data_IF_800672478723
#
_entry.id   IF_800672478723
#
_cell.length_a   1.000
_cell.length_b   1.000
_cell.length_c   1.000
_cell.angle_alpha   90.00
_cell.angle_beta   90.00
_cell.angle_gamma   90.00
#
_symmetry.space_group_name_H-M   'P 1'
#
loop_
_entity.id
_entity.type
_entity.pdbx_description
1 polymer ?
#
# COMPACT_ATOMS: atom_id res chain seq x y z
N UNK A 1 16.29 -11.64 -39.82
CA UNK A 1 15.14 -11.02 -38.58
C UNK A 1 16.11 -10.58 -37.72
N UNK A 2 16.21 -8.74 -37.52
CA UNK A 2 17.16 -8.46 -36.73
C UNK A 2 16.56 -8.09 -35.95
N UNK A 3 16.84 -8.17 -34.11
CA UNK A 3 16.63 -8.20 -32.90
C UNK A 3 16.55 -7.31 -32.48
N UNK A 4 15.33 -6.39 -32.42
CA UNK A 4 15.03 -5.21 -31.77
C UNK A 4 15.08 -5.05 -30.55
N UNK A 5 16.09 -6.19 -30.08
CA UNK A 5 16.94 -5.83 -28.22
C UNK A 5 18.05 -4.86 -28.25
N UNK A 6 17.70 -3.37 -28.43
CA UNK A 6 18.86 -3.12 -27.76
C UNK A 6 19.66 -3.64 -26.58
N UNK A 7 20.76 -4.30 -26.29
CA UNK A 7 21.39 -4.53 -25.76
C UNK A 7 21.72 -3.29 -24.95
N UNK A 8 21.68 -2.64 -23.73
CA UNK A 8 22.25 -1.78 -22.88
C UNK A 8 23.87 -2.55 -22.80
N UNK A 9 24.97 -1.40 -23.01
CA UNK A 9 26.26 -2.15 -22.77
C UNK A 9 26.46 -1.65 -20.92
N UNK A 10 26.58 -2.70 -20.87
CA UNK A 10 26.97 -2.94 -19.82
C UNK A 10 28.31 -2.36 -18.73
N UNK A 11 27.53 -1.12 -18.05
CA UNK A 11 28.90 0.31 -17.48
C UNK A 11 29.97 -0.64 -17.63
N UNK A 12 30.41 0.12 -18.32
CA UNK A 12 32.02 0.04 -17.97
C UNK A 12 32.60 -0.66 -16.91
N UNK A 13 33.34 -1.63 -16.91
CA UNK A 13 34.37 -1.90 -15.79
C UNK A 13 35.66 -0.66 -15.36
N UNK A 14 34.58 0.08 -15.38
CA UNK A 14 36.05 1.34 -14.46
C UNK A 14 35.83 1.17 -13.32
N UNK A 15 37.01 0.39 -12.60
CA UNK A 15 37.43 0.76 -11.18
C UNK A 15 38.20 2.49 -10.43
N UNK A 16 36.78 2.79 -10.42
CA UNK A 16 37.22 4.42 -9.74
C UNK A 16 38.25 4.38 -8.60
N UNK A 17 38.71 5.09 -8.97
CA UNK A 17 39.93 5.29 -7.94
C UNK A 17 39.42 6.25 -6.66
N UNK A 18 38.50 6.85 -6.88
CA UNK A 18 37.92 7.70 -5.79
C UNK A 18 37.50 6.92 -4.90
N UNK A 19 36.28 5.52 -5.79
CA UNK A 19 36.09 4.69 -4.72
C UNK A 19 37.33 3.74 -3.91
N UNK A 20 38.44 3.30 -5.01
CA UNK A 20 39.09 2.30 -3.82
C UNK A 20 39.82 3.30 -2.88
N UNK A 21 40.13 4.48 -2.95
CA UNK A 21 40.68 5.38 -1.85
C UNK A 21 39.48 5.23 -0.95
N UNK A 22 38.33 5.41 -0.94
CA UNK A 22 37.23 5.51 0.01
C UNK A 22 37.58 4.32 0.59
N UNK A 23 37.58 3.03 -0.20
CA UNK A 23 37.46 2.15 0.32
C UNK A 23 39.34 0.78 1.52
N UNK A 24 39.82 2.17 0.87
CA UNK A 24 40.99 1.71 1.85
C UNK A 24 40.99 2.49 2.58
N UNK A 25 40.75 3.83 3.01
CA UNK A 25 40.20 4.81 4.56
C UNK A 25 39.23 4.13 5.14
N UNK A 26 38.29 3.15 4.50
CA UNK A 26 36.56 2.52 5.51
C UNK A 26 37.96 1.38 5.83
N UNK A 27 38.55 0.57 5.03
CA UNK A 27 39.54 -0.52 5.90
C UNK A 27 39.96 -0.45 6.99
N UNK A 28 40.94 0.58 7.29
CA UNK A 28 42.04 1.64 7.91
C UNK A 28 40.80 2.16 9.39
N UNK A 29 39.77 2.74 8.76
CA UNK A 29 38.63 3.05 10.02
C UNK A 29 38.77 2.02 10.55
N UNK A 30 37.83 0.75 10.03
CA UNK A 30 36.88 0.12 10.75
C UNK A 30 38.03 -0.81 11.37
N UNK A 31 39.15 -1.25 10.69
CA UNK A 31 40.25 -2.03 12.19
C UNK A 31 40.78 -0.93 13.35
N UNK A 32 41.04 0.36 12.86
CA UNK A 32 41.28 1.02 14.26
C UNK A 32 39.65 1.22 15.41
N UNK A 33 38.94 1.13 14.77
CA UNK A 33 37.33 0.76 15.78
C UNK A 33 37.85 0.11 16.64
N UNK A 34 37.66 -1.44 15.61
CA UNK A 34 38.06 -2.58 15.95
C UNK A 34 38.74 -3.26 17.38
N UNK A 35 39.89 -2.67 16.84
CA UNK A 35 41.13 -2.11 17.91
C UNK A 35 40.69 -1.51 18.82
N UNK A 36 39.88 -0.34 19.08
CA UNK A 36 40.16 0.21 19.99
C UNK A 36 38.50 -0.14 21.12
N UNK A 37 37.83 -1.17 20.51
CA UNK A 37 36.70 -2.44 20.83
C UNK A 37 37.58 -3.27 22.04
N UNK A 38 38.22 -3.50 21.14
CA UNK A 38 39.74 -4.74 21.76
C UNK A 38 40.47 -4.37 23.28
N UNK A 39 41.21 -2.92 22.85
CA UNK A 39 41.24 -2.15 23.88
C UNK A 39 40.19 -2.15 25.25
N UNK A 40 39.05 -1.69 25.18
CA UNK A 40 38.30 -1.96 26.16
C UNK A 40 37.89 -2.80 26.85
N UNK A 41 37.88 -4.16 25.95
CA UNK A 41 37.70 -5.86 26.10
C UNK A 41 39.03 -6.20 27.09
N UNK A 42 40.10 -6.01 26.80
CA UNK A 42 41.30 -6.05 27.54
C UNK A 42 41.32 -5.65 28.64
N UNK A 43 41.13 -3.80 28.58
CA UNK A 43 40.93 -3.10 30.39
C UNK A 43 39.95 -3.80 31.12
N UNK A 44 39.11 -4.35 30.66
CA UNK A 44 37.73 -4.85 31.60
C UNK A 44 38.63 -6.36 32.52
N UNK A 45 39.21 -6.91 31.44
CA UNK A 45 39.82 -7.92 31.93
C UNK A 45 41.63 -7.59 32.75
N UNK A 46 41.60 -6.10 33.00
CA UNK A 46 43.28 -5.89 33.53
C UNK A 46 43.43 -6.68 35.01
N UNK A 47 42.10 -6.95 35.94
CA UNK A 47 42.81 -7.37 37.07
C UNK A 47 42.90 -9.17 37.11
N UNK A 48 42.34 -9.68 35.74
CA UNK A 48 42.55 -11.17 35.82
C UNK A 48 44.05 -11.40 35.06
N UNK A 49 44.94 -11.92 35.99
CA UNK A 49 46.52 -12.16 36.25
C UNK A 49 46.61 -13.24 36.44
N UNK A 50 47.55 -13.89 35.91
CA UNK A 50 48.23 -15.26 36.37
C UNK A 50 48.99 -15.14 37.96
N UNK A 51 49.33 -16.43 38.27
CA UNK A 51 50.25 -16.05 40.15
C UNK A 51 51.39 -15.49 39.49
N UNK A 52 51.79 -15.94 38.60
CA UNK A 52 53.22 -14.84 38.27
C UNK A 52 52.96 -13.29 37.61
N UNK A 53 52.04 -12.73 37.77
CA UNK A 53 51.65 -11.75 37.43
C UNK A 53 51.14 -11.20 35.67
N UNK A 54 51.54 -11.74 35.07
CA UNK A 54 51.16 -11.58 33.96
C UNK A 54 49.76 -12.04 33.82
N UNK A 55 49.20 -10.92 32.39
CA UNK A 55 47.94 -10.94 32.36
C UNK A 55 47.08 -12.39 31.92
N UNK A 56 45.84 -12.74 32.24
CA UNK A 56 45.09 -13.75 32.22
C UNK A 56 44.37 -13.91 30.82
N UNK A 57 44.24 -12.73 30.43
CA UNK A 57 43.38 -12.48 29.38
C UNK A 57 44.45 -11.80 28.57
N UNK A 58 45.20 -12.23 27.00
CA UNK A 58 45.55 -11.71 26.12
C UNK A 58 45.27 -11.61 24.30
N UNK A 59 45.86 -10.93 23.93
CA UNK A 59 45.82 -11.00 22.33
C UNK A 59 46.39 -12.01 21.63
N UNK A 60 45.33 -12.73 20.55
CA UNK A 60 46.20 -14.06 20.35
C UNK A 60 45.93 -14.08 18.52
N UNK A 61 46.46 -12.55 17.95
CA UNK A 61 46.03 -12.62 16.13
C UNK A 61 45.10 -12.53 15.83
N UNK A 62 44.76 -12.64 14.77
CA UNK A 62 43.07 -12.09 14.28
C UNK A 62 42.44 -13.63 14.23
N UNK A 63 40.99 -13.37 13.53
CA UNK A 63 40.48 -14.36 12.46
C UNK A 63 40.78 -14.23 10.71
N UNK A 64 40.70 -15.38 10.41
CA UNK A 64 40.64 -14.96 9.24
C UNK A 64 40.29 -13.78 8.32
N UNK A 65 41.05 -12.90 7.48
CA UNK A 65 40.28 -12.41 6.53
C UNK A 65 38.95 -11.97 6.52
N UNK A 66 38.01 -11.69 6.52
CA UNK A 66 36.67 -12.02 5.62
C UNK A 66 35.65 -10.66 5.01
N UNK A 67 35.52 -10.04 3.87
CA UNK A 67 34.87 -8.90 3.46
C UNK A 67 33.47 -9.00 3.74
N UNK A 68 32.91 -7.48 3.85
CA UNK A 68 31.83 -7.57 3.96
C UNK A 68 31.65 -6.31 2.71
N UNK A 69 30.07 -6.87 2.24
CA UNK A 69 29.61 -5.88 1.26
C UNK A 69 28.92 -4.69 1.82
N UNK A 70 29.40 -3.80 1.43
CA UNK A 70 28.89 -2.34 1.64
C UNK A 70 28.35 -1.65 0.54
N UNK A 71 28.16 -0.15 0.70
CA UNK A 71 27.69 0.72 -0.34
C UNK A 71 28.40 1.41 -0.78
N UNK A 72 30.20 0.91 -1.11
CA UNK A 72 31.48 1.30 -1.97
C UNK A 72 31.75 -0.07 -1.87
N UNK A 73 30.97 -1.25 -2.52
CA UNK A 73 31.75 -2.83 -2.42
C UNK A 73 32.31 -3.14 -1.29
N UNK A 74 33.18 -4.36 -1.65
CA UNK A 74 33.46 -5.61 -0.52
C UNK A 74 34.93 -4.71 0.51
N UNK A 75 34.65 -4.30 1.29
CA UNK A 75 35.37 -4.44 2.33
C UNK A 75 36.09 -4.99 3.17
N UNK A 76 36.98 -5.33 3.44
CA UNK A 76 38.19 -6.62 4.02
C UNK A 76 38.53 -6.00 5.55
N UNK A 77 37.50 -7.28 6.40
CA UNK A 77 37.92 -6.62 7.66
C UNK A 77 39.19 -7.91 8.69
N UNK A 78 39.68 -7.83 9.47
CA UNK A 78 40.50 -8.43 10.57
C UNK A 78 39.91 -8.20 11.68
N UNK A 79 39.50 -9.38 12.22
CA UNK A 79 38.99 -9.35 14.14
C UNK A 79 39.83 -10.08 14.45
N UNK A 80 40.42 -8.92 15.94
CA UNK A 80 41.46 -9.31 16.71
C UNK A 80 40.65 -10.47 17.56
N UNK A 81 42.28 -11.54 18.06
CA UNK A 81 41.28 -12.87 18.76
C UNK A 81 41.85 -12.37 20.14
N UNK A 82 41.38 -12.84 21.06
CA UNK A 82 41.65 -12.98 22.43
C UNK A 82 42.31 -14.31 23.10
N UNK A 83 42.95 -14.68 24.03
CA UNK A 83 43.00 -16.03 24.41
C UNK A 83 43.13 -15.79 26.04
N UNK A 84 42.44 -16.50 26.88
CA UNK A 84 42.44 -17.24 28.09
C UNK A 84 43.62 -17.93 28.31
N UNK A 85 44.02 -17.37 29.48
CA UNK A 85 45.30 -18.39 30.31
C UNK A 85 44.82 -19.20 31.65
N UNK A 86 44.20 -18.46 32.50
CA UNK A 86 43.70 -18.53 33.43
C UNK A 86 42.32 -19.94 33.08
N UNK A 87 42.07 -20.55 32.29
CA UNK A 87 41.41 -21.48 32.54
C UNK A 87 39.61 -21.21 31.74
N UNK A 88 39.37 -19.93 32.38
CA UNK A 88 37.96 -19.23 32.04
C UNK A 88 38.17 -18.94 30.62
N UNK A 89 36.72 -18.92 29.99
CA UNK A 89 36.74 -19.22 28.18
C UNK A 89 36.46 -17.35 28.53
N UNK A 90 37.44 -16.47 27.91
CA UNK A 90 36.89 -15.18 26.93
C UNK A 90 36.71 -15.05 25.79
N UNK A 91 35.87 -14.36 25.46
CA UNK A 91 35.40 -14.00 23.78
C UNK A 91 35.21 -12.56 23.36
N UNK A 92 36.12 -12.62 22.57
CA UNK A 92 35.84 -11.13 21.81
C UNK A 92 34.63 -10.84 20.73
N UNK A 93 34.09 -9.81 21.14
CA UNK A 93 32.54 -10.03 20.20
C UNK A 93 32.61 -8.28 19.42
N UNK A 94 33.02 -7.93 18.60
CA UNK A 94 33.01 -6.60 18.06
C UNK A 94 31.71 -6.93 18.03
N UNK A 95 31.06 -5.12 18.71
CA UNK A 95 30.04 -4.67 17.94
C UNK A 95 29.92 -3.95 16.65
N UNK A 96 30.88 -3.52 16.45
CA UNK A 96 30.62 -2.92 14.83
C UNK A 96 30.23 -3.72 13.66
N UNK A 97 31.36 -5.06 14.60
CA UNK A 97 31.50 -6.14 13.35
C UNK A 97 30.96 -7.49 13.66
N UNK A 98 29.68 -7.98 13.57
CA UNK A 98 29.83 -8.90 14.78
C UNK A 98 30.15 -10.14 14.25
N UNK A 99 29.62 -11.78 14.95
CA UNK A 99 29.95 -12.70 14.15
C UNK A 99 29.17 -12.47 13.10
N UNK A 100 29.83 -13.30 11.60
CA UNK A 100 28.89 -13.80 10.38
C UNK A 100 28.43 -12.91 9.75
N UNK A 101 28.09 -11.54 10.21
CA UNK A 101 27.85 -10.22 9.22
C UNK A 101 28.73 -10.60 7.68
N UNK A 102 27.90 -10.51 7.12
CA UNK A 102 28.77 -10.50 5.33
C UNK A 102 28.09 -9.42 4.58
N UNK A 103 27.43 -8.36 5.03
CA UNK A 103 26.85 -7.34 4.53
C UNK A 103 26.58 -5.98 4.81
N UNK A 104 26.50 -4.82 5.01
CA UNK A 104 25.72 -3.85 5.56
C UNK A 104 24.16 -3.42 5.85
N UNK A 105 23.66 -2.68 6.74
CA UNK A 105 22.50 -2.92 6.99
C UNK A 105 21.61 -1.98 5.70
N UNK A 106 22.41 -1.17 5.05
CA UNK A 106 21.93 -0.38 4.20
C UNK A 106 21.80 -0.75 2.45
N UNK A 107 22.82 -1.78 2.51
CA UNK A 107 22.75 -2.59 1.45
C UNK A 107 21.48 -3.57 1.20
N UNK A 108 21.63 -4.11 2.24
CA UNK A 108 20.36 -5.31 2.62
C UNK A 108 18.91 -4.65 2.25
N UNK A 109 18.54 -3.36 2.97
CA UNK A 109 17.41 -2.69 2.60
C UNK A 109 17.16 -2.22 1.35
N UNK A 110 18.41 -1.75 0.59
CA UNK A 110 18.31 -1.41 -1.13
C UNK A 110 18.07 -2.34 -1.86
N UNK A 111 18.18 -3.78 -1.65
CA UNK A 111 18.10 -4.74 -2.29
C UNK A 111 16.18 -5.39 -2.07
N UNK A 112 16.10 -4.92 -0.61
CA UNK A 112 14.29 -5.03 -0.34
C UNK A 112 13.71 -3.83 -1.42
N UNK A 113 13.98 -2.49 -1.55
CA UNK A 113 13.66 -1.58 -2.24
C UNK A 113 13.23 -2.29 -3.74
N UNK A 114 14.55 -2.68 -4.21
CA UNK A 114 15.07 -2.77 -5.88
C UNK A 114 13.93 -3.92 -6.16
N UNK A 115 13.68 -4.89 -5.36
CA UNK A 115 12.47 -5.92 -5.53
C UNK A 115 11.14 -5.34 -5.58
N UNK A 116 11.03 -4.57 -4.76
CA UNK A 116 9.86 -3.98 -4.26
C UNK A 116 9.36 -2.84 -5.78
N UNK A 117 10.76 -2.23 -5.99
CA UNK A 117 10.30 -1.24 -7.61
C UNK A 117 10.15 -2.72 -8.69
N UNK A 118 10.47 -3.71 -8.47
CA UNK A 118 10.24 -4.55 -10.17
C UNK A 118 11.53 -4.89 -10.47
N UNK A 119 12.72 -4.88 -10.12
CA UNK A 119 13.86 -5.70 -10.66
C UNK A 119 13.30 -6.95 -10.07
N UNK A 120 13.69 -7.87 -10.77
CA UNK A 120 13.24 -9.41 -11.21
C UNK A 120 14.18 -9.90 -9.84
N UNK A 121 14.61 -11.06 -9.02
CA UNK A 121 15.62 -11.81 -8.78
C UNK A 121 16.31 -12.01 -9.49
N UNK A 122 16.16 -12.32 -11.01
CA UNK A 122 17.30 -13.00 -12.41
C UNK A 122 18.03 -11.60 -12.72
N UNK A 123 17.61 -10.04 -12.25
CA UNK A 123 18.26 -8.75 -12.42
C UNK A 123 18.95 -7.85 -11.22
N UNK A 124 18.46 -8.59 -10.13
CA UNK A 124 19.30 -8.07 -9.18
C UNK A 124 20.74 -7.97 -9.13
N UNK A 125 21.22 -9.30 -9.53
CA UNK A 125 22.67 -9.60 -9.70
C UNK A 125 23.00 -8.08 -10.45
N UNK A 126 22.96 -8.25 -11.67
CA UNK A 126 23.46 -7.73 -12.64
C UNK A 126 22.98 -5.79 -12.13
N UNK A 127 21.81 -5.29 -12.13
CA UNK A 127 21.15 -4.13 -11.05
C UNK A 127 22.44 -3.68 -9.98
N UNK A 128 22.87 -4.60 -8.55
CA UNK A 128 23.50 -4.40 -8.06
C UNK A 128 25.10 -4.35 -8.18
N UNK A 129 25.33 -5.09 -9.38
CA UNK A 129 27.00 -4.97 -9.58
C UNK A 129 26.93 -3.48 -11.00
N UNK A 130 26.09 -2.97 -11.41
CA UNK A 130 25.97 -1.72 -11.39
C UNK A 130 26.20 -0.98 -10.17
N UNK A 131 25.88 -0.92 -9.03
CA UNK A 131 25.57 -0.13 -8.57
C UNK A 131 26.47 -0.04 -7.21
N UNK A 132 27.39 -1.23 -7.19
CA UNK A 132 28.41 -1.43 -5.95
C UNK A 132 29.86 -2.41 -6.40
N UNK A 133 29.99 -2.64 -7.89
CA UNK A 133 30.82 -3.02 -8.47
C UNK A 133 30.65 -4.60 -8.77
N UNK A 134 31.77 -4.89 -9.95
CA UNK A 134 31.49 -6.33 -10.35
C UNK A 134 31.74 -7.29 -9.00
N UNK A 135 32.55 -6.96 -8.08
CA UNK A 135 32.26 -7.79 -6.75
C UNK A 135 31.33 -8.18 -5.82
N UNK A 136 30.29 -7.74 -6.71
CA UNK A 136 29.00 -7.58 -5.24
C UNK A 136 28.51 -9.18 -5.58
N UNK A 137 29.28 -9.84 -5.91
CA UNK A 137 29.01 -11.42 -5.62
C UNK A 137 27.83 -12.34 -4.28
N UNK A 138 26.95 -12.64 -4.56
CA UNK A 138 26.27 -13.42 -3.55
C UNK A 138 25.25 -12.70 -3.06
N UNK A 139 24.67 -11.52 -3.97
CA UNK A 139 23.33 -11.00 -3.43
C UNK A 139 22.06 -11.33 -3.61
N UNK A 140 21.81 -12.00 -4.96
CA UNK A 140 20.10 -11.72 -4.75
C UNK A 140 19.37 -12.99 -4.28
N UNK A 141 19.69 -14.23 -4.55
CA UNK A 141 18.50 -15.21 -4.32
C UNK A 141 18.13 -15.32 -2.37
N UNK A 142 19.12 -15.88 -2.01
CA UNK A 142 18.77 -15.92 -0.62
C UNK A 142 18.27 -15.00 0.25
N UNK A 143 18.81 -13.71 0.05
CA UNK A 143 18.16 -12.46 0.26
C UNK A 143 17.10 -12.29 0.05
N UNK A 144 16.84 -12.50 -0.89
CA UNK A 144 15.33 -12.12 -1.93
C UNK A 144 14.38 -13.38 -0.68
N UNK A 145 14.84 -14.50 -1.12
CA UNK A 145 14.22 -15.46 -0.17
C UNK A 145 13.84 -15.14 1.61
N UNK A 146 15.08 -14.63 2.18
CA UNK A 146 14.65 -14.23 3.89
C UNK A 146 13.88 -12.99 3.39
N UNK A 147 13.89 -12.19 2.52
CA UNK A 147 13.13 -11.42 2.35
C UNK A 147 11.53 -11.26 2.61
N UNK A 148 11.22 -12.22 1.16
CA UNK A 148 9.60 -12.84 1.30
C UNK A 148 9.53 -13.53 2.82
N UNK A 149 10.81 -13.93 3.25
CA UNK A 149 9.90 -14.80 4.65
C UNK A 149 9.42 -13.11 5.78
N UNK A 150 10.55 -12.68 5.69
CA UNK A 150 10.23 -11.14 6.83
C UNK A 150 9.13 -10.71 6.38
N UNK A 151 8.50 -10.27 4.99
CA UNK A 151 7.73 -9.41 4.18
C UNK A 151 6.11 -10.66 4.94
N UNK A 152 6.26 -12.27 4.54
CA UNK A 152 4.92 -12.70 5.34
C UNK A 152 4.98 -12.60 6.84
N UNK A 153 6.10 -12.21 7.73
CA UNK A 153 5.68 -12.46 9.13
C UNK A 153 5.11 -11.50 9.10
N UNK A 154 5.42 -10.17 8.66
CA UNK A 154 4.97 -8.77 8.97
C UNK A 154 3.72 -8.57 8.64
N UNK A 155 3.19 -9.23 7.08
CA UNK A 155 1.87 -9.33 6.73
C UNK A 155 0.59 -10.06 7.63
N UNK A 156 0.87 -10.91 8.40
CA UNK A 156 0.77 -11.68 9.35
C UNK A 156 0.41 -11.20 10.41
N UNK A 157 1.33 -11.01 11.09
CA UNK A 157 1.32 -9.45 12.22
C UNK A 157 0.49 -8.24 11.96
N UNK A 158 0.48 -7.88 10.51
CA UNK A 158 -0.53 -6.83 10.34
C UNK A 158 -1.69 -7.15 10.17
N UNK A 159 -2.02 -8.15 9.79
CA UNK A 159 -3.57 -8.65 9.64
C UNK A 159 -3.86 -9.04 11.08
N UNK A 160 -3.78 -9.37 11.46
CA UNK A 160 -3.76 -9.20 13.69
C UNK A 160 -3.59 -7.97 14.24
N UNK A 161 -3.74 -6.83 13.85
CA UNK A 161 -3.57 -5.67 14.27
C UNK A 161 -4.70 -4.94 14.83
N UNK A 162 -4.69 -4.55 16.09
CA UNK A 162 -6.31 -3.80 16.22
C UNK A 162 -6.31 -3.00 15.63
N UNK A 163 -8.26 -2.71 15.25
CA UNK A 163 -8.44 -1.39 14.80
C UNK A 163 -9.67 -0.68 15.49
N UNK A 164 -8.98 -0.86 16.83
CA UNK A 164 -10.69 -0.41 17.80
C UNK A 164 -9.88 1.22 18.30
N UNK A 165 -8.05 1.41 17.97
CA UNK A 165 -7.90 2.47 18.30
C UNK A 165 -8.35 3.85 17.75
N UNK A 166 -8.81 3.68 16.64
CA UNK A 166 -9.52 4.63 15.27
C UNK A 166 -11.02 4.28 15.37
N UNK A 167 -11.65 5.52 15.11
CA UNK A 167 -12.58 5.33 14.42
C UNK A 167 -12.95 5.38 13.10
N UNK A 168 -13.54 4.35 12.43
CA UNK A 168 -14.09 4.35 11.15
C UNK A 168 -14.93 5.07 10.74
N UNK A 169 -14.69 5.80 9.17
CA UNK A 169 -16.54 6.08 8.90
C UNK A 169 -16.41 6.49 7.78
N UNK A 170 -15.92 6.26 6.78
CA UNK A 170 -15.88 5.65 5.45
C UNK A 170 -15.23 4.54 4.61
N UNK A 171 -15.82 3.32 4.18
CA UNK A 171 -15.33 2.39 4.09
C UNK A 171 -14.70 2.08 2.61
N UNK A 172 -13.93 2.19 1.56
CA UNK A 172 -13.77 1.94 0.41
C UNK A 172 -13.03 0.73 -0.07
N UNK A 173 -14.03 -0.30 -0.43
CA UNK A 173 -13.67 -2.04 -0.52
C UNK A 173 -13.38 -1.66 -2.57
N UNK A 174 -12.50 -2.61 -2.98
CA UNK A 174 -12.51 -3.06 -4.64
C UNK A 174 -11.97 -4.41 -4.64
N UNK A 175 -12.46 -5.43 -5.51
CA UNK A 175 -11.57 -6.37 -5.84
C UNK A 175 -10.44 -6.15 -7.28
N UNK A 176 -9.08 -6.78 -6.71
CA UNK A 176 -8.01 -5.90 -7.11
C UNK A 176 -7.52 -7.29 -8.27
N UNK A 177 -8.06 -7.50 -9.73
CA UNK A 177 -7.65 -8.64 -10.13
C UNK A 177 -5.97 -8.83 -11.34
N UNK A 178 -5.21 -9.76 -10.18
CA UNK A 178 -4.20 -9.23 -11.02
C UNK A 178 -4.07 -10.20 -12.56
N UNK A 179 -3.61 -9.60 -13.15
CA UNK A 179 -3.81 -10.10 -14.61
C UNK A 179 -2.63 -11.18 -14.61
N UNK A 180 -1.69 -11.94 -13.72
CA UNK A 180 -1.19 -12.62 -13.41
C UNK A 180 -1.26 -14.11 -13.31
N UNK A 181 -1.42 -14.79 -14.18
CA UNK A 181 -1.87 -16.38 -13.82
C UNK A 181 -0.84 -17.14 -12.96
N UNK A 182 -1.90 -17.35 -11.70
CA UNK A 182 -0.98 -18.07 -10.56
C UNK A 182 -1.77 -19.16 -10.74
N UNK A 183 -0.87 -20.51 -10.90
CA UNK A 183 -2.22 -21.70 -10.92
C UNK A 183 -3.18 -21.77 -11.59
N UNK A 184 -3.27 -21.54 -13.03
CA UNK A 184 -4.31 -21.73 -14.01
C UNK A 184 -5.45 -20.63 -13.43
N UNK A 185 -5.54 -20.09 -12.30
CA UNK A 185 -6.18 -18.71 -11.87
C UNK A 185 -5.87 -17.49 -11.56
N UNK A 186 -6.79 -16.83 -12.34
CA UNK A 186 -6.35 -14.99 -11.94
C UNK A 186 -7.13 -14.79 -10.58
N UNK A 187 -5.96 -14.21 -9.88
CA UNK A 187 -5.51 -13.78 -8.35
C UNK A 187 -6.98 -12.86 -8.37
N UNK A 188 -7.95 -13.09 -7.45
CA UNK A 188 -8.49 -11.44 -7.10
C UNK A 188 -8.09 -11.25 -5.82
N UNK A 189 -7.71 -9.73 -5.62
CA UNK A 189 -7.08 -9.55 -4.34
C UNK A 189 -8.56 -9.01 -3.94
N UNK A 190 -9.19 -8.73 -2.16
CA UNK A 190 -9.89 -8.24 -1.86
C UNK A 190 -9.51 -7.50 -1.03
N UNK A 191 -9.44 -6.05 -1.72
CA UNK A 191 -9.13 -4.83 -0.66
C UNK A 191 -9.79 -4.08 0.22
N UNK A 192 -9.53 -3.48 1.17
CA UNK A 192 -10.03 -2.60 2.09
C UNK A 192 -9.61 -1.31 2.16
N UNK A 193 -9.98 -0.69 2.23
CA UNK A 193 -9.16 1.18 2.89
C UNK A 193 -10.39 2.16 3.00
N UNK A 194 -9.90 2.58 4.62
CA UNK A 194 -10.90 3.07 5.19
C UNK A 194 -10.49 4.82 5.77
N UNK A 195 -10.95 5.12 6.09
CA UNK A 195 -11.01 6.60 6.78
C UNK A 195 -11.21 6.94 8.41
N UNK A 196 -9.65 6.99 9.02
CA UNK A 196 -10.09 7.63 10.59
C UNK A 196 -11.15 8.42 10.60
N UNK A 197 -11.63 8.57 12.11
CA UNK A 197 -11.81 10.19 12.94
C UNK A 197 -10.91 11.63 12.55
N UNK A 198 -9.72 11.27 12.15
CA UNK A 198 -9.05 11.92 12.01
C UNK A 198 -8.55 12.05 10.47
N UNK A 199 -9.51 11.79 9.45
CA UNK A 199 -8.99 11.86 7.78
C UNK A 199 -7.91 11.37 7.54
N UNK A 200 -7.47 10.27 8.63
CA UNK A 200 -5.79 9.44 7.60
C UNK A 200 -6.47 8.01 7.10
N UNK A 201 -6.16 8.26 6.12
CA UNK A 201 -6.83 7.02 5.12
C UNK A 201 -5.78 5.92 5.31
N UNK A 202 -6.23 4.79 5.62
CA UNK A 202 -5.58 3.34 6.21
C UNK A 202 -5.91 2.00 5.32
N UNK A 203 -5.13 1.35 4.95
CA UNK A 203 -5.47 -0.01 4.43
C UNK A 203 -5.38 -0.57 5.70
N UNK A 204 -6.54 -1.20 5.09
CA UNK A 204 -7.06 -2.16 6.45
C UNK A 204 -7.33 -3.67 6.15
N UNK A 205 -7.62 -4.05 5.04
CA UNK A 205 -7.60 -5.43 4.37
C UNK A 205 -6.63 -5.86 2.99
N UNK A 206 -6.07 -6.60 2.96
CA UNK A 206 -5.62 -6.88 1.53
C UNK A 206 -5.90 -8.71 1.53
N UNK A 207 -6.49 -9.70 1.17
CA UNK A 207 -7.00 -10.73 1.29
C UNK A 207 -7.11 -11.47 -0.20
N UNK A 208 -6.67 -12.73 -0.05
CA UNK A 208 -6.73 -13.47 -1.20
C UNK A 208 -8.27 -13.98 -1.31
N UNK A 209 -9.32 -13.22 -1.87
CA UNK A 209 -10.76 -13.57 -2.87
C UNK A 209 -10.11 -14.68 -3.77
N UNK A 210 -10.36 -15.84 -3.67
CA UNK A 210 -9.99 -17.08 -4.80
C UNK A 210 -11.52 -16.29 -5.99
N UNK A 211 -12.64 -16.07 -5.20
CA UNK A 211 -13.34 -14.70 -6.14
C UNK A 211 -14.12 -13.98 -5.66
N UNK A 212 -14.86 -13.06 -5.95
CA UNK A 212 -15.51 -11.95 -5.32
C UNK A 212 -16.95 -12.34 -5.00
N UNK A 213 -16.26 -13.18 -4.24
CA UNK A 213 -18.00 -14.10 -3.54
C UNK A 213 -18.46 -13.32 -2.58
N UNK A 214 -19.95 -13.55 -2.14
CA UNK A 214 -19.94 -13.29 -0.86
C UNK A 214 -19.47 -13.54 0.49
N UNK A 215 -18.75 -15.32 0.27
CA UNK A 215 -18.59 -15.77 1.22
C UNK A 215 -17.01 -14.89 1.47
N UNK A 216 -16.26 -14.96 0.35
CA UNK A 216 -14.92 -14.26 0.50
C UNK A 216 -15.32 -12.51 1.11
N UNK A 217 -15.92 -11.51 1.05
CA UNK A 217 -16.21 -10.95 1.50
C UNK A 217 -16.83 -10.95 2.78
N UNK A 218 -17.41 -11.23 3.57
CA UNK A 218 -17.90 -11.94 4.75
C UNK A 218 -16.90 -12.28 5.68
N UNK A 219 -15.47 -13.15 4.58
CA UNK A 219 -14.64 -13.22 5.83
C UNK A 219 -13.47 -12.26 6.09
N UNK A 220 -13.13 -11.29 4.97
CA UNK A 220 -12.46 -10.11 4.92
C UNK A 220 -13.67 -9.18 6.19
N UNK A 221 -15.03 -9.27 5.99
CA UNK A 221 -15.51 -7.86 6.77
C UNK A 221 -15.60 -8.58 8.48
N UNK A 222 -15.51 -10.09 8.77
CA UNK A 222 -15.39 -10.34 9.85
C UNK A 222 -14.25 -10.32 10.40
N UNK A 223 -13.38 -10.88 9.96
CA UNK A 223 -12.18 -10.53 9.95
C UNK A 223 -11.63 -8.92 10.39
N UNK A 224 -12.30 -8.20 9.56
CA UNK A 224 -12.32 -6.48 9.81
C UNK A 224 -12.87 -6.20 11.52
N UNK A 225 -14.26 -6.72 11.71
CA UNK A 225 -14.67 -6.57 12.73
C UNK A 225 -14.20 -7.28 14.10
N UNK A 226 -13.81 -8.41 13.68
CA UNK A 226 -12.81 -9.37 14.89
C UNK A 226 -12.00 -8.76 15.69
N UNK A 227 -11.19 -7.84 14.65
CA UNK A 227 -9.74 -6.78 15.07
C UNK A 227 -10.23 -6.11 15.97
N UNK A 228 -11.79 -5.21 16.03
CA UNK A 228 -12.50 -4.10 16.68
C UNK A 228 -12.52 -3.01 15.64
N UNK A 229 -12.68 -3.12 14.37
CA UNK A 229 -13.40 -2.01 13.32
C UNK A 229 -14.91 -2.01 13.73
N UNK A 230 -15.48 -1.01 14.18
CA UNK A 230 -16.59 -0.50 14.09
C UNK A 230 -17.21 -0.73 12.80
N UNK A 231 -18.65 -0.14 12.62
CA UNK A 231 -19.54 -0.34 11.66
C UNK A 231 -19.57 1.20 11.28
N UNK A 232 -18.79 1.21 9.89
CA UNK A 232 -18.44 2.55 9.21
C UNK A 232 -19.85 3.27 8.60
N UNK A 233 -19.77 4.80 8.55
CA UNK A 233 -21.08 5.10 7.98
C UNK A 233 -21.48 5.33 6.81
N UNK A 234 -20.54 4.73 5.92
CA UNK A 234 -20.51 4.84 4.30
C UNK A 234 -19.86 3.82 3.68
N UNK A 235 -20.32 2.67 3.21
CA UNK A 235 -19.51 2.05 2.43
C UNK A 235 -19.22 2.34 0.55
N UNK A 236 -18.16 2.22 0.37
CA UNK A 236 -17.94 3.04 -1.25
C UNK A 236 -17.43 1.71 -1.85
N UNK A 237 -18.42 1.26 -3.27
CA UNK A 237 -17.21 -0.12 -3.79
C UNK A 237 -17.81 -0.03 -5.13
N UNK A 238 -17.82 -0.76 -5.56
CA UNK A 238 -18.13 -0.99 -7.53
C UNK A 238 -19.47 -1.78 -7.27
N UNK A 239 -20.02 -2.47 -8.56
CA UNK A 239 -21.16 -3.23 -8.19
C UNK A 239 -20.83 -4.71 -8.03
N UNK A 240 -20.07 -5.00 -7.50
CA UNK A 240 -19.63 -6.57 -7.40
C UNK A 240 -20.79 -6.50 -6.32
N UNK A 241 -21.85 -7.58 -6.51
CA UNK A 241 -22.47 -8.18 -5.60
C UNK A 241 -22.38 -8.79 -4.13
N UNK A 242 -21.31 -9.46 -4.30
CA UNK A 242 -20.79 -10.30 -3.23
C UNK A 242 -20.08 -9.24 -1.95
N UNK A 243 -19.42 -8.03 -2.54
CA UNK A 243 -19.06 -7.39 -1.44
C UNK A 243 -20.53 -7.05 -0.37
N UNK A 244 -21.55 -6.19 -1.41
CA UNK A 244 -22.41 -5.52 -1.03
C UNK A 244 -23.86 -6.43 0.11
N UNK A 245 -24.13 -7.74 -0.49
CA UNK A 245 -24.48 -8.87 0.39
C UNK A 245 -23.65 -8.93 1.64
N UNK A 246 -22.53 -8.70 1.74
CA UNK A 246 -21.65 -9.54 2.58
C UNK A 246 -21.76 -8.25 3.90
N UNK A 247 -21.41 -6.97 3.32
CA UNK A 247 -21.81 -5.19 3.95
C UNK A 247 -22.84 -5.54 4.78
N UNK A 248 -24.39 -5.79 4.24
CA UNK A 248 -25.55 -5.94 4.64
C UNK A 248 -26.16 -6.35 5.73
N UNK A 249 -25.39 -7.98 6.12
CA UNK A 249 -25.25 -8.84 7.07
C UNK A 249 -24.65 -8.11 7.78
N UNK A 250 -22.92 -7.37 7.96
CA UNK A 250 -22.48 -7.84 8.67
C UNK A 250 -22.47 -6.54 9.66
N UNK A 251 -22.83 -5.58 8.75
CA UNK A 251 -23.60 -3.67 9.04
C UNK A 251 -24.31 -3.09 8.09
N UNK A 252 -25.46 -3.67 8.99
CA UNK A 252 -26.72 -3.50 8.16
C UNK A 252 -27.09 -1.77 8.22
N UNK A 253 -26.44 -1.21 8.70
CA UNK A 253 -26.57 0.00 9.41
C UNK A 253 -26.06 1.12 8.35
N UNK A 254 -24.89 0.73 7.86
CA UNK A 254 -23.64 0.99 6.60
C UNK A 254 -24.67 1.26 5.64
N UNK A 255 -24.50 2.76 5.18
CA UNK A 255 -24.86 3.69 3.90
C UNK A 255 -24.12 2.74 2.71
N UNK A 256 -24.99 2.86 1.46
CA UNK A 256 -23.97 1.79 0.42
C UNK A 256 -23.77 3.55 -0.58
N UNK A 257 -23.02 3.20 -1.48
CA UNK A 257 -22.35 4.65 -2.23
C UNK A 257 -21.80 3.75 -3.58
N UNK A 258 -22.70 3.49 -4.79
CA UNK A 258 -21.59 2.89 -5.66
C UNK A 258 -20.67 4.07 -6.34
N UNK A 259 -19.85 3.34 -6.69
CA UNK A 259 -18.60 4.38 -7.84
C UNK A 259 -18.98 4.78 -9.28
N UNK A 260 -19.25 6.05 -9.18
CA UNK A 260 -19.74 6.96 -10.60
C UNK A 260 -18.99 6.26 -11.81
N UNK A 261 -17.37 5.68 -11.24
CA UNK A 261 -16.67 5.82 -12.34
C UNK A 261 -16.75 4.43 -13.27
N UNK A 262 -16.89 3.31 -12.12
CA UNK A 262 -17.07 1.89 -12.76
C UNK A 262 -18.61 1.87 -13.16
N UNK A 263 -19.54 2.67 -12.57
CA UNK A 263 -21.44 2.65 -13.28
C UNK A 263 -20.77 3.23 -14.65
N UNK A 264 -20.00 4.46 -14.44
CA UNK A 264 -19.89 4.79 -15.80
C UNK A 264 -19.98 3.90 -17.01
N UNK A 265 -18.44 3.34 -16.58
CA UNK A 265 -17.89 2.66 -17.77
C UNK A 265 -18.72 1.34 -18.15
N UNK A 266 -19.40 0.66 -17.29
CA UNK A 266 -20.48 -0.26 -17.62
C UNK A 266 -21.62 0.28 -18.26
N UNK A 267 -22.69 1.44 -17.91
CA UNK A 267 -23.35 1.86 -18.54
C UNK A 267 -22.66 2.43 -20.44
N UNK A 268 -21.36 2.63 -20.53
CA UNK A 268 -20.99 2.69 -21.92
C UNK A 268 -20.30 1.96 -22.15
N UNK A 269 -20.61 1.01 -22.11
CA UNK A 269 -19.86 -0.95 -22.63
C UNK A 269 -20.97 -1.38 -23.14
N UNK A 270 -22.40 -1.03 -22.59
CA UNK A 270 -23.34 -1.55 -23.64
C UNK A 270 -23.92 -0.62 -24.50
N UNK A 271 -23.24 0.70 -25.20
CA UNK A 271 -23.39 1.29 -26.02
C UNK A 271 -22.58 1.20 -26.93
N UNK A 272 -22.43 1.69 -28.25
CA UNK A 272 -21.88 1.78 -29.52
C UNK A 272 -20.87 3.06 -29.26
N UNK A 273 -19.77 2.91 -29.80
CA UNK A 273 -18.19 3.41 -29.41
C UNK A 273 -18.76 5.21 -29.73
N UNK A 274 -19.42 5.14 -30.95
CA UNK A 274 -20.00 6.51 -31.28
C UNK A 274 -21.14 7.06 -30.34
N UNK A 275 -21.57 6.88 -29.71
CA UNK A 275 -22.48 7.68 -29.16
C UNK A 275 -21.75 7.70 -27.72
N UNK A 276 -20.80 7.09 -26.83
CA UNK A 276 -20.28 7.16 -25.90
C UNK A 276 -20.03 8.34 -25.54
N UNK A 277 -19.54 9.35 -26.10
CA UNK A 277 -19.11 10.43 -25.97
C UNK A 277 -20.22 11.50 -25.27
N UNK A 278 -21.13 11.40 -25.98
CA UNK A 278 -22.48 11.97 -25.78
C UNK A 278 -23.46 11.40 -24.26
N UNK A 279 -23.41 10.36 -24.35
CA UNK A 279 -24.04 9.42 -23.10
C UNK A 279 -23.03 9.65 -22.02
N UNK A 280 -21.90 9.99 -21.83
CA UNK A 280 -20.57 10.08 -21.38
C UNK A 280 -21.09 11.42 -20.35
N UNK A 281 -21.02 12.39 -21.32
CA UNK A 281 -21.44 14.00 -21.14
C UNK A 281 -23.27 14.30 -20.14
N UNK A 282 -23.86 13.31 -20.62
CA UNK A 282 -24.81 12.54 -19.95
C UNK A 282 -24.94 12.49 -18.47
N UNK A 283 -24.29 11.61 -18.05
CA UNK A 283 -23.86 10.31 -16.83
C UNK A 283 -23.03 11.47 -16.38
N UNK A 284 -22.07 12.23 -16.59
CA UNK A 284 -21.58 13.92 -16.05
C UNK A 284 -22.68 14.49 -15.53
N UNK A 285 -23.62 14.92 -16.29
CA UNK A 285 -24.64 16.07 -15.46
C UNK A 285 -25.35 15.56 -14.54
N UNK A 286 -25.74 14.00 -14.34
CA UNK A 286 -26.20 13.54 -12.86
C UNK A 286 -25.60 13.43 -11.66
N UNK A 287 -23.72 13.34 -11.75
CA UNK A 287 -23.29 13.28 -10.56
C UNK A 287 -22.75 14.05 -10.24
N UNK A 288 -22.65 15.32 -11.05
CA UNK A 288 -21.79 16.74 -10.96
C UNK A 288 -23.22 17.54 -10.63
N UNK A 289 -23.87 17.31 -10.45
CA UNK A 289 -25.36 18.10 -10.16
C UNK A 289 -25.03 18.43 -8.89
N UNK A 290 -25.48 19.70 -8.91
CA UNK A 290 -25.32 20.77 -7.01
C UNK A 290 -26.22 19.91 -6.12
N UNK A 291 -27.43 19.10 -6.77
CA UNK A 291 -28.75 18.76 -5.73
C UNK A 291 -28.59 17.65 -6.54
N UNK A 292 -29.67 17.10 -5.43
CA UNK A 292 -30.23 15.39 -5.34
C UNK A 292 -31.31 15.71 -6.21
N UNK A 293 -32.16 16.93 -6.27
CA UNK A 293 -33.52 16.84 -7.61
C UNK A 293 -33.25 17.04 -8.52
N UNK A 294 -31.58 17.83 -9.39
CA UNK A 294 -31.22 17.80 -10.39
C UNK A 294 -30.61 16.84 -10.72
N UNK A 295 -30.06 15.87 -10.04
CA UNK A 295 -29.31 14.36 -10.10
C UNK A 295 -30.75 13.56 -10.51
N UNK A 296 -31.92 14.10 -9.99
CA UNK A 296 -32.68 12.78 -10.24
C UNK A 296 -33.63 13.32 -11.51
N UNK A 297 -33.75 14.54 -11.53
CA UNK A 297 -33.85 14.89 -13.11
C UNK A 297 -33.08 14.42 -14.46
N UNK A 298 -31.50 14.87 -14.21
CA UNK A 298 -31.29 14.20 -15.15
C UNK A 298 -31.13 12.92 -15.53
N UNK A 299 -31.33 11.87 -14.33
CA UNK A 299 -31.18 10.68 -14.56
C UNK A 299 -32.23 10.25 -15.27
N UNK A 300 -33.90 11.01 -14.72
CA UNK A 300 -34.83 10.71 -16.07
C UNK A 300 -34.89 11.13 -17.28
N UNK A 301 -34.01 12.05 -17.55
CA UNK A 301 -33.45 12.35 -19.16
C UNK A 301 -32.78 11.32 -19.43
N UNK A 302 -31.78 11.26 -18.65
CA UNK A 302 -30.82 10.24 -19.88
C UNK A 302 -31.73 8.84 -19.71
N UNK A 303 -32.70 8.50 -19.28
CA UNK A 303 -33.47 7.36 -19.57
C UNK A 303 -34.48 7.43 -20.83
N UNK A 304 -35.26 8.77 -20.76
CA UNK A 304 -35.93 8.98 -21.79
C UNK A 304 -35.32 9.00 -23.32
N UNK A 305 -34.01 9.96 -23.01
CA UNK A 305 -33.28 9.79 -24.22
C UNK A 305 -32.64 8.39 -24.80
N UNK A 306 -32.79 7.95 -24.01
CA UNK A 306 -31.46 6.66 -24.56
C UNK A 306 -31.99 4.47 -24.26
N UNK A 307 -33.23 5.25 -23.62
CA UNK A 307 -33.87 3.61 -23.46
C UNK A 307 -34.00 2.92 -24.84
N UNK A 308 -34.91 3.71 -25.21
CA UNK A 308 -35.57 3.32 -26.78
C UNK A 308 -34.17 2.69 -27.64
N UNK A 309 -33.64 3.01 -27.86
CA UNK A 309 -32.21 2.42 -28.33
C UNK A 309 -31.29 1.77 -27.99
N UNK A 310 -30.85 1.58 -26.21
CA UNK A 310 -30.17 1.19 -25.50
C UNK A 310 -30.69 1.09 -24.14
N UNK A 311 -31.95 0.12 -23.90
CA UNK A 311 -32.09 -0.51 -22.81
C UNK A 311 -31.46 -1.15 -21.73
N UNK A 312 -30.69 -2.19 -22.21
CA UNK A 312 -28.99 -2.56 -21.44
C UNK A 312 -28.30 -1.57 -20.36
N UNK A 313 -28.56 0.04 -21.35
CA UNK A 313 -27.53 1.21 -20.83
C UNK A 313 -28.75 1.82 -19.48
N UNK A 314 -29.76 1.73 -19.90
CA UNK A 314 -30.32 2.74 -19.16
C UNK A 314 -30.63 1.46 -17.97
N UNK A 315 -31.48 0.17 -17.64
CA UNK A 315 -31.57 -0.40 -16.83
C UNK A 315 -30.39 -0.29 -15.93
N UNK A 316 -29.06 -0.72 -17.11
CA UNK A 316 -27.80 -0.58 -16.10
C UNK A 316 -27.69 0.53 -14.76
N UNK A 317 -27.96 1.72 -15.12
CA UNK A 317 -28.05 2.99 -14.11
C UNK A 317 -28.94 3.19 -13.94
N UNK A 318 -30.25 2.27 -13.80
CA UNK A 318 -31.54 2.76 -13.46
C UNK A 318 -31.51 2.04 -11.84
N UNK A 319 -31.21 0.45 -12.00
CA UNK A 319 -31.04 -0.41 -10.98
C UNK A 319 -30.40 -0.04 -9.90
N UNK A 320 -29.06 0.78 -9.57
CA UNK A 320 -28.44 1.66 -8.69
C UNK A 320 -28.83 2.57 -8.30
N UNK A 321 -29.93 3.08 -8.68
CA UNK A 321 -30.02 4.79 -8.84
C UNK A 321 -29.80 5.34 -7.11
N UNK A 322 -30.42 4.58 -6.62
CA UNK A 322 -30.49 5.38 -4.97
C UNK A 322 -29.07 5.27 -4.18
N UNK A 323 -28.31 4.05 -4.64
CA UNK A 323 -27.27 4.24 -3.84
C UNK A 323 -25.84 5.01 -5.17
N UNK A 324 -26.24 5.10 -5.92
CA UNK A 324 -25.78 5.92 -6.58
C UNK A 324 -25.50 7.89 -6.33
N UNK A 325 -26.39 8.17 -5.70
CA UNK A 325 -26.66 9.29 -5.12
C UNK A 325 -26.64 9.39 -3.53
N UNK A 326 -26.35 8.54 -2.99
CA UNK A 326 -26.37 8.46 -1.16
C UNK A 326 -25.45 9.18 -0.74
N UNK A 327 -24.46 10.11 -1.56
CA UNK A 327 -23.37 10.62 -1.25
C UNK A 327 -23.99 12.15 -1.02
N UNK A 328 -25.00 12.37 -1.53
CA UNK A 328 -25.77 14.25 -1.17
C UNK A 328 -26.40 14.22 0.18
N UNK A 329 -26.51 12.70 1.20
CA UNK A 329 -26.84 12.78 2.30
C UNK A 329 -25.35 13.31 3.35
N UNK A 330 -24.24 13.53 2.77
CA UNK A 330 -22.65 13.72 3.22
C UNK A 330 -22.51 15.03 2.71
N UNK A 331 -21.62 15.46 3.70
CA UNK A 331 -21.16 16.94 3.56
C UNK A 331 -20.33 16.77 2.22
N UNK A 332 -20.83 18.28 1.44
CA UNK A 332 -20.28 18.62 -0.01
C UNK A 332 -18.47 18.37 -0.18
N UNK A 333 -18.04 18.35 0.59
CA UNK A 333 -16.38 18.39 0.87
C UNK A 333 -15.99 17.01 0.58
N UNK A 334 -16.96 15.98 1.33
CA UNK A 334 -16.45 14.68 0.73
C UNK A 334 -16.65 13.83 -0.61
N UNK A 335 -17.49 14.49 -1.41
CA UNK A 335 -18.04 14.23 -2.60
C UNK A 335 -16.81 13.43 -3.11
N UNK A 336 -16.11 14.18 -3.60
CA UNK A 336 -15.00 14.02 -4.21
C UNK A 336 -14.33 12.70 -3.97
N UNK A 337 -14.17 12.24 -2.41
CA UNK A 337 -13.78 10.71 -2.86
C UNK A 337 -14.90 9.56 -2.65
N UNK A 338 -16.19 10.43 -1.91
CA UNK A 338 -17.04 9.06 -1.96
C UNK A 338 -17.72 8.46 -3.03
N UNK A 339 -17.92 9.30 -3.92
CA UNK A 339 -18.26 9.17 -5.59
C UNK A 339 -17.13 8.03 -6.27
N UNK A 340 -16.45 7.84 -5.70
CA UNK A 340 -15.53 6.84 -6.38
C UNK A 340 -14.54 6.23 -5.56
N UNK A 341 -13.82 5.01 -6.24
CA UNK A 341 -13.07 4.14 -5.64
C UNK A 341 -11.46 4.62 -6.09
N UNK A 342 -11.38 5.53 -6.35
CA UNK A 342 -10.48 5.91 -6.84
C UNK A 342 -8.98 6.33 -5.98
N UNK A 343 -9.49 6.08 -4.33
CA UNK A 343 -8.51 5.89 -3.20
C UNK A 343 -8.15 4.40 -3.31
N UNK A 344 -8.29 3.97 -3.68
CA UNK A 344 -8.10 1.97 -4.08
C UNK A 344 -7.25 1.82 -5.52
N UNK A 345 -7.86 2.80 -6.34
CA UNK A 345 -7.74 2.28 -8.05
C UNK A 345 -6.86 2.92 -8.14
N UNK A 346 -6.26 4.52 -7.49
CA UNK A 346 -5.00 5.41 -7.77
C UNK A 346 -3.92 4.58 -7.55
N UNK A 347 -4.18 3.76 -6.56
CA UNK A 347 -2.86 2.92 -5.79
C UNK A 347 -2.53 1.97 -6.33
N UNK A 348 -3.82 0.92 -6.59
CA UNK A 348 -3.46 -0.58 -6.78
C UNK A 348 -3.08 0.73 -8.33
N UNK A 349 -3.41 0.99 -9.55
CA UNK A 349 -2.78 1.36 -10.79
C UNK A 349 -1.43 1.04 -10.83
N UNK A 350 -0.96 1.58 -9.63
CA UNK A 350 0.74 1.66 -9.58
C UNK A 350 1.20 0.09 -9.16
N UNK A 351 0.60 -0.37 -8.25
CA UNK A 351 0.73 -1.64 -8.32
C UNK A 351 0.97 -2.57 -9.13
N UNK A 352 -0.36 -2.63 -10.27
CA UNK A 352 -0.66 -2.99 -11.22
C UNK A 352 0.58 -3.24 -12.21
N UNK A 353 1.54 -2.29 -12.16
CA UNK A 353 2.46 -1.87 -13.04
C UNK A 353 3.51 -2.25 -12.57
N UNK A 354 3.73 -2.40 -11.41
CA UNK A 354 5.01 -2.73 -10.47
C UNK A 354 4.75 -4.73 -10.83
N UNK A 355 3.77 -5.02 -10.69
CA UNK A 355 3.68 -6.53 -10.03
C UNK A 355 3.87 -7.47 -11.94
N UNK A 356 3.37 -6.95 -12.92
CA UNK A 356 3.26 -6.74 -14.13
C UNK A 356 4.75 -7.72 -14.88
N UNK A 357 5.85 -6.34 -13.97
CA UNK A 357 7.18 -6.24 -14.37
C UNK A 357 7.75 -7.76 -13.48
N UNK A 358 7.08 -7.80 -11.95
CA UNK A 358 7.88 -8.88 -11.45
C UNK A 358 7.19 -10.49 -11.87
N UNK A 359 8.45 -10.95 -13.14
CA UNK A 359 7.84 -12.12 -13.43
C UNK A 359 8.09 -13.52 -12.33
N UNK A 360 8.71 -12.89 -11.11
CA UNK A 360 9.51 -13.70 -10.13
C UNK A 360 8.30 -13.72 -8.67
N UNK A 361 7.20 -13.65 -8.90
CA UNK A 361 6.13 -13.72 -7.52
C UNK A 361 5.28 -15.09 -8.21
N UNK A 362 6.06 -16.11 -8.32
CA UNK A 362 5.40 -17.48 -8.80
C UNK A 362 4.22 -17.94 -7.95
N UNK A 363 4.71 -17.62 -6.88
CA UNK A 363 3.42 -18.19 -5.70
C UNK A 363 2.02 -17.13 -4.96
N UNK A 364 1.19 -17.60 -4.68
CA UNK A 364 -0.32 -16.58 -4.56
C UNK A 364 0.32 -15.83 -3.10
N UNK A 365 1.06 -16.48 -2.27
CA UNK A 365 0.79 -15.59 -0.95
C UNK A 365 2.48 -14.63 -1.19
N UNK A 366 3.11 -15.12 -1.90
CA UNK A 366 4.13 -14.05 -2.31
C UNK A 366 3.90 -12.81 -2.94
N UNK A 367 2.72 -12.91 -3.77
CA UNK A 367 2.50 -11.70 -4.76
C UNK A 367 0.97 -10.63 -3.64
N UNK A 368 0.24 -11.40 -2.50
CA UNK A 368 -0.08 -10.81 -2.02
C UNK A 368 0.94 -9.93 -0.38
N UNK A 369 1.79 -10.66 -0.41
CA UNK A 369 2.68 -9.88 0.48
C UNK A 369 3.39 -8.98 0.12
N UNK A 370 3.62 -8.86 -1.03
CA UNK A 370 4.15 -7.96 -2.15
C UNK A 370 3.23 -6.72 -2.16
N UNK A 371 1.87 -7.18 -3.01
CA UNK A 371 0.94 -5.76 -2.74
C UNK A 371 0.62 -5.14 -1.42
N UNK A 372 0.76 -6.17 -0.23
CA UNK A 372 0.80 -5.77 1.02
C UNK A 372 1.34 -4.54 0.90
N UNK A 373 3.04 -4.34 0.63
CA UNK A 373 4.11 -3.66 1.24
C UNK A 373 3.99 -2.64 0.25
N UNK A 374 3.52 -2.88 -0.75
CA UNK A 374 3.20 -1.91 -2.05
C UNK A 374 2.59 -0.97 -1.38
N UNK A 375 1.35 -1.53 -0.88
CA UNK A 375 0.04 -0.81 -0.56
C UNK A 375 0.54 0.24 0.74
N UNK A 376 1.03 -0.30 2.23
CA UNK A 376 1.54 0.45 2.95
C UNK A 376 2.60 1.37 2.46
N UNK A 377 3.04 1.20 1.49
CA UNK A 377 4.36 2.20 0.99
C UNK A 377 3.28 3.65 0.56
N UNK A 378 2.68 3.16 -0.30
CA UNK A 378 1.35 3.82 -1.34
C UNK A 378 0.84 4.77 0.49
N UNK A 379 0.48 3.98 1.21
CA UNK A 379 -0.24 5.06 2.83
C UNK A 379 0.55 6.10 2.65
N UNK A 380 1.70 5.90 3.31
CA UNK A 380 2.23 7.23 3.63
C UNK A 380 2.56 8.35 2.25
N UNK A 381 1.69 8.07 1.26
CA UNK A 381 1.43 9.43 0.58
C UNK A 381 0.33 9.82 0.56
N UNK A 382 -0.92 8.73 0.96
CA UNK A 382 -1.94 9.12 0.90
C UNK A 382 -2.12 10.72 1.49
N UNK A 383 -3.31 11.76 0.89
CA UNK A 383 -3.75 12.68 1.59
C UNK A 383 -4.86 12.57 2.62
N UNK A 384 -5.07 12.86 3.40
CA UNK A 384 -6.41 12.93 4.38
C UNK A 384 -7.57 13.24 3.82
N UNK A 385 -8.53 13.01 3.67
CA UNK A 385 -10.04 13.14 3.46
C UNK A 385 -10.25 14.53 3.49
N UNK A 386 -10.55 14.84 2.39
CA UNK A 386 -10.79 16.26 1.95
C UNK A 386 -12.17 16.52 2.40
N UNK A 387 -12.22 17.74 3.46
CA UNK A 387 -13.09 18.17 4.37
C UNK A 387 -13.05 17.36 5.68
N UNK A 388 -12.51 16.54 6.16
CA UNK A 388 -11.69 15.65 7.04
C UNK A 388 -12.62 16.84 8.55
N UNK A 389 -12.63 17.67 8.90
CA UNK A 389 -13.45 18.62 9.98
C UNK A 389 -14.22 17.89 10.01
N UNK A 390 -15.36 17.96 8.73
CA UNK A 390 -16.65 17.43 9.18
C UNK A 390 -17.11 15.87 9.04
N UNK A 391 -16.01 14.84 9.33
CA UNK A 391 -16.57 13.74 10.41
C UNK A 391 -17.02 14.12 11.78
N UNK A 392 -16.61 14.74 12.38
CA UNK A 392 -17.05 14.79 13.75
C UNK A 392 -18.49 14.54 13.50
N UNK A 393 -19.05 15.48 12.72
CA UNK A 393 -20.38 16.10 12.76
C UNK A 393 -20.97 14.57 11.91
N UNK A 394 -20.38 14.30 10.93
CA UNK A 394 -21.19 12.46 10.13
C UNK A 394 -21.18 11.42 11.22
N UNK A 395 -19.69 11.39 12.29
CA UNK A 395 -19.74 10.42 13.84
C UNK A 395 -20.56 10.89 14.08
N UNK A 396 -21.11 11.99 14.60
CA UNK A 396 -22.17 12.46 15.89
C UNK A 396 -23.87 12.50 15.09
N UNK A 397 -24.19 11.80 13.92
CA UNK A 397 -25.29 11.44 13.15
C UNK A 397 -25.77 13.03 12.65
N UNK A 398 -25.19 13.54 12.33
CA UNK A 398 -25.98 14.78 12.03
C UNK A 398 -25.97 14.89 10.29
N UNK A 399 -27.56 15.34 10.35
CA UNK A 399 -28.39 15.42 8.83
C UNK A 399 -27.50 16.21 7.93
N UNK A 400 -26.98 15.82 6.72
CA UNK A 400 -27.08 16.21 5.22
C UNK A 400 -28.17 16.51 4.07
N UNK A 401 -28.34 17.24 4.10
CA UNK A 401 -29.36 17.37 2.44
C UNK A 401 -28.51 18.31 1.45
N UNK A 402 -28.25 17.92 0.21
CA UNK A 402 -27.47 18.71 -0.50
C UNK A 402 -25.50 19.03 -0.42
N UNK A 403 -25.29 18.01 0.84
CA UNK A 403 -23.67 18.22 1.68
C UNK A 403 -23.97 19.51 2.55
N UNK A 404 -25.31 19.85 2.80
CA UNK A 404 -25.04 20.99 3.49
C UNK A 404 -25.88 20.47 4.84
N UNK A 405 -25.46 21.15 6.15
CA UNK A 405 -26.48 20.62 6.97
C UNK A 405 -27.44 21.69 7.65
N UNK A 406 -28.36 19.95 7.96
CA UNK A 406 -30.17 20.46 8.31
C UNK A 406 -29.90 20.76 9.32
N UNK A 407 -30.07 22.16 9.90
CA UNK A 407 -30.45 22.27 11.11
C UNK A 407 -32.11 22.08 11.33
N UNK A 408 -32.43 20.90 12.29
CA UNK A 408 -33.83 21.27 13.31
C UNK A 408 -34.66 22.49 13.39
N UNK A 409 -35.05 22.96 13.01
CA UNK A 409 -35.31 24.54 13.22
C UNK A 409 -36.01 25.38 12.13
N UNK A 410 -35.34 25.38 10.81
CA UNK A 410 -35.52 26.11 9.85
C UNK A 410 -36.49 25.31 9.03
N UNK A 411 -38.39 25.25 9.23
CA UNK A 411 -39.27 25.17 8.72
C UNK A 411 -39.30 26.13 7.31
N UNK A 412 -38.86 26.33 6.20
CA UNK A 412 -39.03 26.98 5.02
C UNK A 412 -40.77 27.58 5.47
N UNK A 413 -40.37 29.17 5.81
CA UNK A 413 -41.93 29.78 5.23
C UNK A 413 -41.65 30.53 4.12
N UNK A 414 -41.72 29.44 3.12
CA UNK A 414 -41.81 29.78 1.77
C UNK A 414 -42.87 29.94 0.94
N UNK A 415 -44.51 31.01 1.85
CA UNK A 415 -45.42 30.81 0.81
C UNK A 415 -45.23 32.77 0.57
N UNK A 416 -44.72 33.38 -0.23
CA UNK A 416 -45.41 34.38 -0.70
C UNK A 416 -46.16 34.42 -1.85
N UNK A 417 -47.10 34.76 -1.00
CA UNK A 417 -48.53 34.99 -1.90
C UNK A 417 -48.02 35.45 -3.45
N UNK A 418 -48.13 35.29 -4.44
CA UNK A 418 -48.49 35.86 -5.76
C UNK A 418 -49.95 36.14 -6.30
N UNK A 419 -51.15 36.83 -5.64
CA UNK A 419 -51.97 37.46 -6.13
C UNK A 419 -52.01 38.12 -7.09
N UNK A 420 -52.25 37.45 -8.61
CA UNK A 420 -52.47 39.46 -9.60
C UNK A 420 -53.31 40.38 -9.29
N UNK A 421 -52.84 41.11 -8.93
CA UNK A 421 -53.42 42.86 -8.80
C UNK A 421 -54.50 42.78 -10.49
N UNK A 422 -55.92 42.38 -10.12
CA UNK A 422 -56.59 43.29 -11.21
C UNK A 422 -56.48 44.49 -11.01
N UNK A 423 -56.22 45.62 -12.02
CA UNK A 423 -56.94 46.94 -12.37
C UNK A 423 -57.61 47.06 -13.35
N UNK A 424 -58.65 47.68 -13.32
CA UNK A 424 -59.61 47.97 -14.46
C UNK A 424 -59.27 49.33 -14.65
N UNK A 425 -59.46 49.84 -15.77
CA UNK A 425 -59.58 50.88 -16.52
C UNK A 425 -58.93 51.34 -17.87
#
# INVERSE_FOLDING_TARGET
>A
MTSNVYEFAAPAKSRDQLTELIRMGARQIVHLAVEAELQDVLASYSDHRLEDGRAGVIRNGYQPARQIQTGIGPVSVRIPKIRSRTGEPATFRSALVPPYIRKSRSLDASISWLYLKGVSTGEMGPALEALVGPDAKGLSASTVARLKTAWRQECDEWRQMPLDRDRWVHVWADGIHGGLRVEHAKLCCLVVIDVNDRGEKKLLAVEDGVRESTQGWREVLLGLKARGMNAPELAVGDGAMGFWSAQEEIWPGTRQQRCWMYKSANVLNAMPKSVQPKAKAAIHDIWQADTREAAEAAFDLFIETWEDKYPKATHCLEKDRDELITFYDYPAKHWRSIRTTNPIESTFATIRHRTRRSKGCLTRDGMLNMIFKLGLCAEGRWRRLHGFGELGKVITGVKFRDGIEVVEGAETNDKSDNQPARIAA
#
